data_IF_379480677768
#
_entry.id   IF_379480677768
#
_cell.length_a   1.000
_cell.length_b   1.000
_cell.length_c   1.000
_cell.angle_alpha   90.00
_cell.angle_beta   90.00
_cell.angle_gamma   90.00
#
_symmetry.space_group_name_H-M   'P 1'
#
loop_
_entity.id
_entity.type
_entity.pdbx_description
1 polymer ?
#
# COMPACT_ATOMS: atom_id res chain seq x y z
N UNK A 1 1.96 20.03 2.54
CA UNK A 1 3.01 18.91 2.15
C UNK A 1 1.73 17.67 2.21
N UNK A 2 1.94 17.32 1.25
CA UNK A 2 1.11 16.32 1.19
C UNK A 2 1.76 14.66 1.87
N UNK A 3 1.01 14.55 2.79
CA UNK A 3 1.67 13.66 3.80
C UNK A 3 1.59 12.02 2.74
N UNK A 4 2.74 11.42 2.27
CA UNK A 4 2.75 10.21 1.24
C UNK A 4 1.85 8.83 2.51
N UNK A 5 2.31 8.91 3.64
CA UNK A 5 1.29 8.31 4.70
C UNK A 5 -0.30 8.39 4.44
N UNK A 6 -0.78 9.88 4.30
CA UNK A 6 -2.08 9.89 4.21
C UNK A 6 -2.70 9.50 3.23
N UNK A 7 -2.07 9.75 1.64
CA UNK A 7 -2.50 9.66 0.28
C UNK A 7 -2.32 7.83 0.48
N UNK A 8 -1.32 7.03 0.73
CA UNK A 8 -0.91 5.72 1.07
C UNK A 8 -2.16 5.04 1.47
N UNK A 9 -2.48 5.73 2.92
CA UNK A 9 -3.60 4.84 3.66
C UNK A 9 -4.97 5.12 3.18
N UNK A 10 -5.07 6.14 2.49
CA UNK A 10 -6.41 6.28 1.59
C UNK A 10 -6.58 5.39 0.59
N UNK A 11 -5.65 5.12 -0.34
CA UNK A 11 -5.35 3.91 -1.73
C UNK A 11 -5.76 2.78 -0.69
N UNK A 12 -4.94 2.36 0.21
CA UNK A 12 -5.31 1.33 1.00
C UNK A 12 -6.64 0.87 1.27
N UNK A 13 -7.20 2.38 2.32
CA UNK A 13 -9.10 2.02 2.74
C UNK A 13 -10.06 1.97 0.94
N UNK A 14 -9.70 2.70 0.35
CA UNK A 14 -10.00 2.69 -0.88
C UNK A 14 -10.47 1.24 -1.84
N UNK A 15 -8.91 0.69 -1.58
CA UNK A 15 -8.80 -0.64 -2.46
C UNK A 15 -9.65 -1.73 -2.10
N UNK A 16 -9.01 -2.25 -0.37
CA UNK A 16 -9.36 -3.54 0.22
C UNK A 16 -10.75 -3.21 0.90
N UNK A 17 -11.44 -1.81 0.78
CA UNK A 17 -12.29 -1.58 1.57
C UNK A 17 -12.51 -1.65 3.11
N UNK A 18 -11.26 -1.42 3.45
CA UNK A 18 -11.55 -1.56 5.18
C UNK A 18 -11.62 -0.19 5.67
N UNK A 19 -11.84 -0.47 7.23
CA UNK A 19 -11.88 0.63 8.17
C UNK A 19 -10.54 1.50 7.94
N UNK A 20 -10.41 2.78 7.88
CA UNK A 20 -8.88 3.66 8.03
C UNK A 20 -8.69 3.03 9.27
N UNK A 21 -9.51 3.09 10.35
CA UNK A 21 -8.68 2.89 11.56
C UNK A 21 -8.09 1.07 11.78
N UNK A 22 -8.09 0.44 10.71
CA UNK A 22 -7.82 -0.37 10.71
C UNK A 22 -6.29 -0.63 10.05
N UNK A 23 -5.96 0.51 9.40
CA UNK A 23 -4.89 0.84 8.37
C UNK A 23 -3.92 1.53 9.62
N UNK A 24 -3.61 0.53 10.09
CA UNK A 24 -2.02 0.62 10.92
C UNK A 24 -0.69 0.61 10.42
N UNK A 25 0.23 1.69 10.42
CA UNK A 25 1.52 1.35 9.73
C UNK A 25 1.87 -0.40 9.85
N UNK A 26 2.20 -1.18 11.01
CA UNK A 26 2.47 -2.19 11.35
C UNK A 26 1.02 -3.59 10.92
N UNK A 27 0.06 -3.42 10.21
CA UNK A 27 -0.85 -3.89 9.55
C UNK A 27 -0.34 -5.03 8.50
N UNK A 28 -0.07 -5.86 8.74
CA UNK A 28 -0.25 -7.11 7.11
C UNK A 28 -1.40 -6.61 6.27
N UNK A 29 -0.85 -6.47 4.71
CA UNK A 29 -2.47 -6.58 3.86
C UNK A 29 -2.98 -7.62 3.74
N UNK A 30 -2.17 -8.82 4.13
CA UNK A 30 -2.93 -10.21 3.94
C UNK A 30 -3.68 -10.59 5.34
N UNK A 31 -2.65 -10.75 6.49
CA UNK A 31 -3.39 -11.40 7.49
C UNK A 31 -3.97 -10.76 8.26
N UNK A 32 -3.77 -9.07 8.51
CA UNK A 32 -4.59 -8.51 9.07
C UNK A 32 -5.83 -7.15 8.11
N UNK A 33 -5.41 -7.29 7.16
CA UNK A 33 -6.45 -6.06 6.24
C UNK A 33 -7.47 -7.31 5.35
N UNK A 34 -7.32 -8.51 5.43
CA UNK A 34 -7.69 -9.77 4.40
C UNK A 34 -7.49 -9.72 2.85
N UNK A 35 -6.36 -8.70 2.53
CA UNK A 35 -6.03 -8.96 1.04
C UNK A 35 -5.93 -10.06 0.27
N UNK A 36 -6.26 -10.40 -0.89
CA UNK A 36 -6.00 -11.76 -1.49
C UNK A 36 -4.79 -11.45 -2.22
N UNK A 37 -4.10 -12.42 -3.18
CA UNK A 37 -3.37 -12.32 -4.12
C UNK A 37 -3.27 -10.92 -5.17
N UNK A 38 -5.05 -10.84 -5.73
CA UNK A 38 -5.41 -10.32 -6.39
C UNK A 38 -5.12 -8.82 -5.95
N UNK A 39 -5.71 -8.29 -4.55
CA UNK A 39 -5.97 -7.29 -4.14
C UNK A 39 -4.43 -6.65 -3.55
N UNK A 40 -3.85 -7.52 -3.49
CA UNK A 40 -2.55 -6.83 -3.72
C UNK A 40 -1.47 -6.38 -4.99
N UNK A 41 -1.92 -7.47 -5.66
CA UNK A 41 -1.32 -6.60 -7.74
C UNK A 41 -2.15 -5.29 -7.56
N UNK A 42 -3.38 -4.84 -7.75
CA UNK A 42 -4.38 -4.27 -7.86
C UNK A 42 -3.44 -2.86 -6.93
N UNK A 43 -3.40 -3.10 -5.42
CA UNK A 43 -2.98 -2.02 -4.58
C UNK A 43 -2.02 -1.49 -4.99
N UNK A 44 -1.22 -2.43 -5.70
CA UNK A 44 0.34 -2.02 -5.94
C UNK A 44 0.67 -1.17 -7.21
N UNK A 45 -0.65 -1.46 -8.63
CA UNK A 45 -0.48 -0.56 -9.26
C UNK A 45 -1.74 0.60 -8.80
N UNK A 46 -2.04 0.44 -7.82
CA UNK A 46 -2.95 1.82 -7.66
C UNK A 46 -2.12 2.83 -6.99
N UNK A 47 -0.74 2.52 -6.28
CA UNK A 47 0.33 3.30 -6.12
C UNK A 47 1.25 3.50 -6.95
N UNK A 48 1.72 2.80 -8.00
CA UNK A 48 2.38 3.13 -9.03
C UNK A 48 1.32 4.43 -9.97
N UNK A 49 0.45 4.02 -10.01
CA UNK A 49 -0.26 5.55 -10.76
C UNK A 49 -0.14 6.56 -9.49
N UNK A 50 -0.94 6.76 -8.87
CA UNK A 50 -1.20 7.49 -7.46
C UNK A 50 0.55 8.37 -7.64
N UNK A 51 1.74 7.98 -7.04
CA UNK A 51 2.98 8.45 -7.18
C UNK A 51 3.50 8.78 -8.55
N UNK A 52 3.08 7.98 -9.96
CA UNK A 52 4.03 8.32 -11.45
C UNK A 52 5.38 7.55 -11.04
N UNK A 53 5.27 6.49 -10.19
CA UNK A 53 6.31 5.41 -9.64
C UNK A 53 6.12 4.04 -10.28
N UNK A 54 7.18 3.07 -10.83
CA UNK A 54 7.36 1.94 -10.79
C UNK A 54 7.90 0.79 -9.91
N UNK A 55 6.98 -0.15 -9.52
CA UNK A 55 7.33 -1.33 -8.41
C UNK A 55 7.68 -2.52 -9.16
N UNK A 56 8.79 -2.45 -8.83
CA UNK A 56 9.27 -4.35 -9.83
C UNK A 56 8.70 -5.12 -8.96
N UNK A 57 8.19 -6.48 -9.45
CA UNK A 57 7.60 -7.77 -8.55
C UNK A 57 8.27 -7.81 -7.95
N UNK A 58 9.84 -8.33 -7.64
CA UNK A 58 10.53 -8.33 -6.60
C UNK A 58 10.61 -7.58 -5.63
N UNK A 59 10.34 -6.38 -5.14
CA UNK A 59 9.74 -5.43 -4.60
C UNK A 59 8.83 -5.33 -3.80
N UNK A 60 7.59 -5.58 -4.75
CA UNK A 60 5.87 -6.13 -4.53
C UNK A 60 6.09 -6.69 -3.72
N UNK A 61 6.14 -7.63 -3.89
CA UNK A 61 6.88 -9.03 -3.05
C UNK A 61 7.11 -8.63 -2.02
N UNK A 62 7.81 -7.76 -1.58
CA UNK A 62 8.39 -7.55 -0.29
C UNK A 62 7.55 -6.69 0.62
N UNK A 63 6.86 -5.89 -0.17
CA UNK A 63 5.42 -4.86 0.03
C UNK A 63 4.42 -5.96 1.07
N UNK A 64 4.53 -5.78 2.37
CA UNK A 64 3.26 -7.30 3.03
C UNK A 64 2.51 -6.12 3.81
N UNK A 65 3.44 -4.93 4.54
CA UNK A 65 2.71 -3.94 5.39
C UNK A 65 2.10 -2.49 4.76
N UNK A 66 1.46 -2.01 5.36
CA UNK A 66 1.52 -0.41 5.22
C UNK A 66 2.60 0.03 5.22
N UNK A 67 3.30 -0.10 6.45
CA UNK A 67 4.81 0.95 6.67
C UNK A 67 5.81 0.65 5.50
N UNK A 68 6.00 -0.63 4.73
CA UNK A 68 6.50 -1.13 4.10
C UNK A 68 6.34 0.09 2.52
N UNK A 69 5.01 -0.16 2.30
CA UNK A 69 4.51 0.39 0.97
C UNK A 69 4.39 1.90 1.52
N UNK A 70 4.41 2.47 2.35
CA UNK A 70 5.11 4.21 2.83
C UNK A 70 6.66 3.96 2.71
N UNK A 71 7.26 3.27 3.29
CA UNK A 71 8.61 3.54 3.04
C UNK A 71 8.89 3.26 1.50
N UNK A 72 7.96 2.36 0.79
CA UNK A 72 8.55 2.04 -0.62
C UNK A 72 8.74 3.82 -1.60
N UNK A 73 7.32 4.13 -1.10
CA UNK A 73 7.21 5.25 -2.06
C UNK A 73 7.38 6.38 -1.49
N UNK A 74 8.02 6.55 -0.34
CA UNK A 74 9.22 7.77 0.23
C UNK A 74 10.45 7.52 -0.27
N UNK A 75 11.16 6.06 -0.46
CA UNK A 75 12.12 6.59 -1.39
C UNK A 75 12.46 5.91 -2.36
N UNK A 76 11.35 5.96 -3.70
CA UNK A 76 11.23 6.18 -4.39
C UNK A 76 10.72 7.66 -5.49
N UNK A 77 11.20 8.73 -4.42
CA UNK A 77 10.06 9.99 -4.72
C UNK A 77 11.53 10.65 -4.41
#
# INVERSE_FOLDING_TARGET
MSNIEERVKKIIVEQLGVDEAEVKNEASFVDDLGADSLDTVELVMALEEEFDTEIPDEEAEKITTVQAAIDYVNSAQ
#
